data_IF_801878791955
#
_entry.id   IF_801878791955
#
_cell.length_a   1.000
_cell.length_b   1.000
_cell.length_c   1.000
_cell.angle_alpha   90.00
_cell.angle_beta   90.00
_cell.angle_gamma   90.00
#
_symmetry.space_group_name_H-M   'P 1'
#
loop_
_entity.id
_entity.type
_entity.pdbx_description
1 polymer ?
#
# COMPACT_ATOMS: atom_id res chain seq x y z
N UNK A 1 -2.53 -16.71 10.33
CA UNK A 1 -1.00 -16.79 10.37
C UNK A 1 -0.08 -15.57 9.74
N UNK A 2 -0.04 -15.30 11.03
CA UNK A 2 1.09 -14.32 10.45
C UNK A 2 2.34 -14.71 9.52
N UNK A 3 2.44 -13.88 8.67
CA UNK A 3 3.56 -13.79 7.90
C UNK A 3 5.01 -13.53 8.32
N UNK A 4 5.44 -14.38 9.25
CA UNK A 4 7.25 -14.37 10.16
C UNK A 4 7.87 -14.03 9.17
N UNK A 5 7.84 -13.34 7.98
CA UNK A 5 8.89 -12.83 7.18
C UNK A 5 10.38 -12.37 8.17
N UNK A 6 10.86 -13.86 7.90
CA UNK A 6 12.17 -13.74 8.15
C UNK A 6 12.90 -12.75 7.69
N UNK A 7 13.96 -11.78 8.30
CA UNK A 7 14.76 -10.81 7.20
C UNK A 7 15.65 -10.95 6.70
N UNK A 8 15.39 -11.04 5.23
CA UNK A 8 16.28 -11.35 4.69
C UNK A 8 17.62 -10.92 4.66
N UNK A 9 18.49 -11.74 5.21
CA UNK A 9 20.01 -11.05 5.35
C UNK A 9 20.80 -10.85 3.71
N UNK A 10 20.86 -9.81 3.33
CA UNK A 10 21.85 -9.58 1.81
C UNK A 10 23.11 -9.27 2.35
N UNK A 11 23.92 -10.39 1.62
CA UNK A 11 25.29 -9.98 1.72
C UNK A 11 26.38 -9.70 0.46
N UNK A 12 27.59 -8.80 0.71
CA UNK A 12 28.45 -8.63 -0.57
C UNK A 12 29.84 -8.63 -0.46
N UNK A 13 30.20 -9.40 -0.62
CA UNK A 13 31.79 -9.62 -0.70
C UNK A 13 32.15 -8.58 -1.59
N UNK A 14 33.80 -8.28 -1.55
CA UNK A 14 34.15 -7.14 -1.79
C UNK A 14 35.53 -8.13 -2.56
N UNK A 15 36.21 -8.71 -3.10
CA UNK A 15 37.29 -9.00 -3.68
C UNK A 15 38.31 -7.84 -4.10
N UNK A 16 39.42 -7.86 -3.49
CA UNK A 16 40.81 -7.00 -3.86
C UNK A 16 40.06 -5.20 -3.35
N UNK A 17 39.84 -5.23 -2.14
CA UNK A 17 39.24 -4.62 -1.72
C UNK A 17 40.62 -3.01 -1.53
N UNK A 18 41.47 -3.21 -1.64
CA UNK A 18 43.30 -2.00 -1.94
C UNK A 18 42.54 -1.74 -3.50
N UNK A 19 42.40 -2.22 -4.11
CA UNK A 19 41.89 -1.73 -5.93
C UNK A 19 41.25 -0.59 -5.90
N UNK A 20 40.04 -0.77 -5.22
CA UNK A 20 39.24 0.31 -5.02
C UNK A 20 39.75 1.41 -4.55
N UNK A 21 40.89 2.41 -3.68
CA UNK A 21 41.47 3.44 -4.06
C UNK A 21 42.24 3.34 -5.30
N UNK A 22 43.20 2.29 -5.60
CA UNK A 22 44.00 2.44 -6.90
C UNK A 22 43.42 3.02 -7.91
N UNK A 23 41.91 2.71 -8.34
CA UNK A 23 41.15 3.10 -9.27
C UNK A 23 40.55 4.13 -8.93
N UNK A 24 40.43 5.25 -8.24
CA UNK A 24 40.05 6.24 -7.39
C UNK A 24 38.05 5.66 -7.40
N UNK A 25 37.90 4.49 -7.41
CA UNK A 25 36.12 4.07 -6.89
C UNK A 25 36.06 4.64 -5.45
N UNK A 26 35.85 5.83 -4.78
CA UNK A 26 35.07 6.19 -3.63
C UNK A 26 34.03 5.84 -3.75
N UNK A 27 32.89 5.23 -4.16
CA UNK A 27 31.52 4.86 -3.90
C UNK A 27 31.74 3.47 -4.34
N UNK A 28 30.88 2.78 -4.08
CA UNK A 28 30.35 1.05 -4.20
C UNK A 28 29.15 1.00 -4.55
N UNK A 29 28.19 0.72 -5.50
CA UNK A 29 26.81 0.21 -5.11
C UNK A 29 26.53 -1.29 -5.69
N UNK A 30 26.07 -2.38 -5.24
CA UNK A 30 25.48 -3.10 -5.15
C UNK A 30 24.28 -3.32 -5.82
N UNK A 31 24.49 -4.54 -6.99
CA UNK A 31 23.28 -5.10 -7.51
C UNK A 31 21.86 -4.91 -7.02
N UNK A 32 20.93 -4.80 -7.23
CA UNK A 32 19.50 -4.96 -6.90
C UNK A 32 18.91 -6.13 -6.30
N UNK A 33 18.77 -6.20 -5.07
CA UNK A 33 18.18 -7.12 -4.05
C UNK A 33 16.75 -7.26 -3.63
N UNK A 34 16.00 -8.34 -3.19
CA UNK A 34 14.77 -7.72 -2.68
C UNK A 34 14.39 -8.54 -1.59
N UNK A 35 14.36 -7.50 -0.96
CA UNK A 35 13.64 -8.14 0.64
C UNK A 35 12.47 -7.48 1.11
N UNK A 36 11.10 -8.20 2.00
CA UNK A 36 10.08 -7.59 2.04
C UNK A 36 9.28 -7.04 1.62
N UNK A 37 9.42 -7.37 -0.14
CA UNK A 37 8.38 -7.00 -0.90
C UNK A 37 9.11 -5.68 -1.74
N UNK A 38 10.52 -5.07 -1.40
CA UNK A 38 10.80 -4.22 -1.81
C UNK A 38 12.51 -4.35 -2.54
N UNK A 39 12.60 -3.24 -3.30
CA UNK A 39 14.44 -3.47 -3.66
C UNK A 39 14.86 -2.61 -3.22
N UNK A 40 16.24 -3.03 -2.72
CA UNK A 40 17.38 -2.68 -2.03
C UNK A 40 18.32 -1.81 -2.59
N UNK A 41 19.37 -1.39 -2.51
CA UNK A 41 20.72 -1.77 -2.97
C UNK A 41 21.61 -1.08 -1.58
N UNK A 42 22.80 -2.08 -1.14
CA UNK A 42 23.70 -1.14 -0.45
C UNK A 42 24.66 -0.21 -1.11
N UNK A 43 25.14 0.54 -0.12
CA UNK A 43 25.91 2.09 -0.87
C UNK A 43 27.04 1.54 0.35
N UNK A 44 28.21 1.63 -0.46
CA UNK A 44 29.69 1.31 0.49
C UNK A 44 30.54 2.83 -0.26
N UNK A 45 31.07 3.61 0.87
CA UNK A 45 31.73 4.34 0.57
C UNK A 45 33.02 4.04 1.29
N UNK A 46 34.33 3.14 0.64
CA UNK A 46 35.23 2.32 1.27
C UNK A 46 36.37 3.74 2.14
N UNK A 47 36.29 5.05 1.53
CA UNK A 47 37.10 6.08 2.02
C UNK A 47 36.19 7.41 2.60
N UNK A 48 35.01 6.99 3.48
CA UNK A 48 34.10 8.22 4.12
C UNK A 48 33.73 8.78 3.22
N UNK A 49 32.05 9.50 3.83
CA UNK A 49 31.89 9.85 2.97
C UNK A 49 30.85 11.27 3.87
N UNK A 50 31.28 12.49 3.26
CA UNK A 50 30.67 13.74 4.22
C UNK A 50 31.48 13.50 5.48
N UNK A 51 31.17 13.98 6.68
CA UNK A 51 31.84 13.43 7.76
C UNK A 51 32.76 12.51 8.16
N UNK A 52 32.75 11.45 7.23
CA UNK A 52 32.91 9.64 8.21
C UNK A 52 34.46 10.00 6.87
N UNK A 53 35.12 11.22 6.95
CA UNK A 53 36.76 10.44 5.95
C UNK A 53 37.66 9.13 6.62
N UNK A 54 37.89 9.26 7.51
CA UNK A 54 38.84 8.53 8.46
C UNK A 54 37.94 6.57 8.51
N UNK A 55 36.76 7.06 8.03
CA UNK A 55 35.91 5.99 8.50
C UNK A 55 35.48 4.96 7.07
N UNK A 56 34.80 3.71 7.13
CA UNK A 56 33.89 3.08 5.97
C UNK A 56 32.43 3.44 6.28
N UNK A 57 32.14 4.21 5.05
CA UNK A 57 30.39 4.55 5.24
C UNK A 57 29.55 3.48 4.52
N UNK A 58 28.64 3.14 5.38
CA UNK A 58 27.69 2.15 4.86
C UNK A 58 26.27 2.97 4.84
N UNK A 59 25.72 2.49 3.55
CA UNK A 59 24.41 3.02 3.46
C UNK A 59 23.10 1.78 2.54
N UNK A 60 22.14 1.64 2.90
CA UNK A 60 21.05 1.62 2.09
C UNK A 60 19.64 2.47 1.70
N UNK A 61 19.61 2.26 0.27
CA UNK A 61 18.96 2.97 -0.90
C UNK A 61 17.37 1.68 -1.31
N UNK A 62 16.69 2.79 -1.19
CA UNK A 62 15.29 1.93 -1.83
C UNK A 62 15.28 2.59 -3.26
N UNK A 63 14.90 1.37 -4.17
CA UNK A 63 15.17 1.36 -5.40
C UNK A 63 13.50 1.09 -6.22
N UNK A 64 13.60 1.77 -7.36
CA UNK A 64 12.45 0.67 -8.38
C UNK A 64 11.41 1.64 -7.54
N UNK A 65 11.40 2.33 -6.87
CA UNK A 65 10.00 2.93 -6.57
C UNK A 65 9.47 3.97 -7.21
N UNK A 66 9.35 4.03 -8.53
CA UNK A 66 8.56 4.67 -9.95
C UNK A 66 7.13 3.90 -9.92
N UNK A 67 7.19 2.84 -9.81
CA UNK A 67 6.04 1.81 -9.23
C UNK A 67 5.17 1.89 -7.73
N UNK A 68 5.90 2.60 -6.98
CA UNK A 68 4.56 2.77 -5.87
C UNK A 68 3.49 3.93 -6.04
N UNK A 69 3.29 4.33 -5.18
CA UNK A 69 1.68 4.85 -5.20
C UNK A 69 2.53 6.94 -5.23
N UNK A 70 2.12 7.68 -5.43
CA UNK A 70 2.14 9.03 -4.88
C UNK A 70 2.52 9.37 -3.44
N UNK A 71 3.44 9.52 -2.64
CA UNK A 71 3.32 9.70 -0.99
C UNK A 71 3.66 8.80 -0.43
N UNK A 72 4.14 7.10 -1.07
CA UNK A 72 4.63 5.86 -0.61
C UNK A 72 5.85 6.54 0.70
N UNK A 73 5.18 5.29 1.76
CA UNK A 73 6.02 5.41 3.05
C UNK A 73 6.47 3.93 3.47
N UNK A 74 7.92 4.04 4.01
CA UNK A 74 8.31 2.62 4.36
C UNK A 74 9.17 2.84 5.34
N UNK A 75 8.58 2.34 6.19
CA UNK A 75 9.44 2.12 7.18
C UNK A 75 10.03 0.77 7.74
N UNK A 76 11.67 0.72 7.53
CA UNK A 76 12.33 -0.20 8.14
C UNK A 76 13.36 -0.01 9.33
N UNK A 77 13.71 -1.18 10.36
CA UNK A 77 14.22 -1.87 10.73
C UNK A 77 15.26 -2.04 10.12
N UNK A 78 16.76 -1.65 10.09
CA UNK A 78 18.07 -1.91 9.55
C UNK A 78 19.14 -2.25 10.44
N UNK A 79 19.81 -3.17 9.79
CA UNK A 79 21.17 -3.79 10.66
C UNK A 79 22.51 -4.12 9.48
N UNK A 80 23.30 -3.08 9.94
CA UNK A 80 24.22 -3.77 8.90
C UNK A 80 25.42 -4.18 9.78
N UNK A 81 26.16 -5.03 8.84
CA UNK A 81 26.51 -6.65 9.80
C UNK A 81 28.01 -6.44 8.93
N UNK A 82 29.29 -6.22 9.41
CA UNK A 82 30.22 -6.51 9.16
C UNK A 82 31.06 -8.08 9.56
N UNK A 83 31.58 -9.16 8.98
CA UNK A 83 31.90 -10.42 8.71
C UNK A 83 33.82 -10.16 9.54
N UNK A 84 33.47 -11.18 10.45
CA UNK A 84 34.91 -11.12 11.25
C UNK A 84 35.26 -12.75 10.85
N UNK A 85 35.95 -12.44 9.66
CA UNK A 85 36.60 -13.81 8.85
C UNK A 85 37.05 -14.26 9.79
N UNK A 86 37.87 -14.10 10.84
CA UNK A 86 38.82 -14.90 11.90
C UNK A 86 38.09 -15.73 12.79
N UNK A 87 37.77 -14.65 13.44
CA UNK A 87 36.32 -15.68 14.62
C UNK A 87 34.72 -16.25 14.26
N UNK A 88 34.85 -16.23 12.61
CA UNK A 88 33.25 -16.46 12.10
C UNK A 88 32.30 -16.22 12.52
N UNK A 89 32.23 -14.67 12.60
CA UNK A 89 30.88 -14.00 13.31
C UNK A 89 30.50 -12.53 12.74
N UNK A 90 29.85 -12.02 13.38
CA UNK A 90 29.41 -10.48 12.38
C UNK A 90 29.20 -9.78 13.46
N UNK A 91 30.17 -8.56 13.78
CA UNK A 91 29.77 -6.70 14.40
C UNK A 91 28.76 -6.80 13.61
N UNK A 92 27.72 -6.84 14.24
CA UNK A 92 26.31 -5.71 14.27
C UNK A 92 25.99 -4.50 14.62
N UNK A 93 26.23 -3.94 13.25
CA UNK A 93 25.63 -2.36 13.68
C UNK A 93 24.04 -2.35 13.59
N UNK A 94 23.33 -2.58 14.67
CA UNK A 94 22.00 -2.50 15.05
C UNK A 94 21.69 -1.12 14.69
N UNK A 95 21.21 -0.27 13.94
CA UNK A 95 20.62 0.56 13.05
C UNK A 95 19.37 0.80 12.50
N UNK A 96 18.44 1.47 13.48
CA UNK A 96 17.49 2.58 13.47
C UNK A 96 16.25 2.04 12.63
N UNK A 97 14.93 2.20 13.05
CA UNK A 97 14.35 2.33 12.13
C UNK A 97 13.83 3.96 11.41
N UNK A 98 14.53 3.34 10.51
CA UNK A 98 13.90 4.25 8.95
C UNK A 98 12.60 4.79 8.42
N UNK A 99 12.36 5.69 8.41
CA UNK A 99 11.09 6.09 7.30
C UNK A 99 12.01 6.50 5.94
N UNK A 100 11.54 5.47 4.84
CA UNK A 100 12.24 5.79 3.51
C UNK A 100 10.66 6.30 2.79
N UNK A 101 10.90 7.41 2.28
CA UNK A 101 9.90 8.25 1.17
C UNK A 101 10.56 9.02 0.24
N UNK A 102 10.00 9.48 -0.98
CA UNK A 102 10.19 10.39 -2.18
C UNK A 102 11.29 11.48 -2.14
N UNK A 103 11.56 12.14 -0.89
CA UNK A 103 12.66 12.82 -0.55
C UNK A 103 13.40 12.20 0.06
N UNK A 104 13.14 11.32 0.94
CA UNK A 104 14.73 10.27 1.62
C UNK A 104 14.74 9.29 1.08
N UNK A 105 15.33 8.33 -0.03
CA UNK A 105 15.54 6.89 -0.22
C UNK A 105 16.67 6.43 0.63
N UNK A 106 17.17 7.11 1.19
CA UNK A 106 18.55 6.51 1.62
C UNK A 106 19.17 6.98 2.68
N UNK A 107 19.28 5.90 3.93
CA UNK A 107 19.26 5.88 4.78
C UNK A 107 21.00 4.87 5.81
N UNK A 108 21.64 5.30 6.65
CA UNK A 108 23.14 4.91 7.08
C UNK A 108 23.73 5.22 8.01
N UNK A 109 25.12 5.17 8.04
CA UNK A 109 26.36 5.41 8.94
C UNK A 109 27.47 5.84 8.38
N UNK A 110 27.79 7.41 8.55
CA UNK A 110 29.16 7.98 7.90
C UNK A 110 30.27 7.77 8.29
N UNK A 111 29.64 7.08 9.37
CA UNK A 111 31.40 6.56 10.38
C UNK A 111 30.80 4.87 10.91
N UNK A 112 30.66 4.02 10.12
CA UNK A 112 30.16 2.72 9.83
C UNK A 112 31.25 1.94 11.30
N UNK A 113 32.56 2.13 10.36
CA UNK A 113 33.53 1.37 11.32
C UNK A 113 35.17 2.45 10.62
N UNK A 114 36.36 2.51 12.19
CA UNK A 114 37.28 3.49 11.55
C UNK A 114 37.98 2.62 10.66
N UNK A 115 38.52 3.24 8.97
CA UNK A 115 39.48 2.26 8.66
C UNK A 115 40.87 1.40 9.34
N UNK A 116 41.26 2.42 10.03
CA UNK A 116 42.41 1.88 10.90
C UNK A 116 41.47 0.36 11.91
N UNK A 117 40.58 0.35 12.80
CA UNK A 117 39.88 -1.07 13.15
C UNK A 117 39.56 -1.90 11.86
N UNK A 118 39.50 -1.36 11.01
CA UNK A 118 38.74 -2.03 9.52
C UNK A 118 40.23 -2.57 9.00
N UNK A 119 41.30 -2.46 8.80
CA UNK A 119 42.26 -2.97 8.08
C UNK A 119 43.29 -3.07 9.14
N UNK A 120 43.37 -3.46 10.52
CA UNK A 120 43.65 -4.13 11.69
C UNK A 120 43.26 -5.87 11.18
N UNK A 121 44.92 -6.58 10.67
CA UNK A 121 44.50 -7.99 11.00
C UNK A 121 43.47 -8.93 11.85
N UNK A 122 44.20 -8.34 13.21
CA UNK A 122 43.38 -8.88 14.26
C UNK A 122 41.94 -8.85 14.38
N UNK A 123 41.18 -7.98 13.60
CA UNK A 123 40.33 -8.00 13.72
C UNK A 123 39.17 -8.47 12.49
N UNK A 124 40.05 -9.79 11.95
CA UNK A 124 39.44 -10.16 10.85
C UNK A 124 38.26 -9.68 9.99
N UNK A 125 38.38 -8.54 9.46
CA UNK A 125 37.64 -7.75 8.95
C UNK A 125 37.93 -7.53 7.32
N UNK A 126 39.30 -7.24 6.90
CA UNK A 126 40.42 -7.48 5.85
C UNK A 126 40.70 -8.29 5.69
N UNK A 127 40.43 -9.54 4.95
CA UNK A 127 41.20 -11.03 4.98
C UNK A 127 41.60 -11.15 3.60
N UNK A 128 43.48 -11.80 3.47
CA UNK A 128 43.82 -11.60 1.48
C UNK A 128 42.92 -10.39 1.00
N UNK A 129 43.13 -9.60 1.06
CA UNK A 129 42.09 -8.39 0.60
C UNK A 129 40.77 -8.39 0.06
N UNK A 130 40.07 -9.09 0.96
CA UNK A 130 38.69 -9.37 1.02
C UNK A 130 38.10 -9.28 2.36
N UNK A 131 36.64 -8.91 2.07
CA UNK A 131 35.57 -8.31 3.30
C UNK A 131 34.35 -8.52 2.63
N UNK A 132 33.43 -8.87 3.92
CA UNK A 132 31.87 -9.19 3.43
C UNK A 132 30.96 -8.26 4.45
N UNK A 133 30.48 -7.31 3.69
CA UNK A 133 29.23 -6.31 4.17
C UNK A 133 27.88 -7.43 4.23
N UNK A 134 27.08 -7.29 5.49
CA UNK A 134 25.90 -7.76 5.36
C UNK A 134 24.77 -6.34 5.36
N UNK A 135 23.75 -6.71 4.90
CA UNK A 135 22.35 -6.09 5.48
C UNK A 135 21.53 -6.89 6.15
N UNK A 136 20.58 -6.64 7.24
CA UNK A 136 19.69 -7.33 7.47
C UNK A 136 18.18 -6.09 7.10
N UNK A 137 17.38 -6.33 6.80
CA UNK A 137 16.09 -5.42 6.50
C UNK A 137 14.80 -6.14 6.82
N UNK A 138 14.12 -5.35 7.73
CA UNK A 138 13.05 -5.60 8.34
C UNK A 138 12.45 -4.52 8.38
N UNK A 139 11.09 -4.54 7.12
CA UNK A 139 9.98 -3.47 6.95
C UNK A 139 9.04 -4.03 7.83
N UNK A 140 9.35 -2.88 8.95
CA UNK A 140 7.91 -2.42 9.85
C UNK A 140 6.83 -2.32 9.13
N UNK A 141 5.74 -3.15 8.99
CA UNK A 141 4.72 -2.63 8.14
C UNK A 141 3.57 -2.21 9.39
N UNK A 142 4.18 -1.19 9.82
CA UNK A 142 3.21 0.31 9.72
C UNK A 142 1.61 0.06 9.32
N UNK A 143 0.85 -0.49 9.54
CA UNK A 143 -0.30 -0.57 8.88
C UNK A 143 -1.01 1.29 9.43
N UNK A 144 -0.14 2.11 8.86
CA UNK A 144 -0.53 3.09 8.54
C UNK A 144 -1.64 3.04 7.95
N UNK A 145 -2.71 3.50 8.71
CA UNK A 145 -4.57 3.32 7.94
C UNK A 145 -4.54 4.95 7.39
N UNK A 146 -3.78 4.92 6.04
CA UNK A 146 -3.46 6.17 5.24
C UNK A 146 -4.94 5.55 4.06
N UNK A 147 -6.15 6.51 4.66
CA UNK A 147 -7.25 6.04 3.16
C UNK A 147 -6.97 7.20 2.23
N UNK A 148 -6.75 6.61 0.40
CA UNK A 148 -7.09 7.91 -0.47
C UNK A 148 -7.96 7.96 -0.43
N UNK A 149 -8.52 9.03 -0.50
CA UNK A 149 -9.71 9.46 -1.02
C UNK A 149 -9.41 10.32 -2.42
N UNK A 150 -9.62 9.57 -3.56
CA UNK A 150 -9.82 10.02 -4.76
C UNK A 150 -11.50 10.51 -5.16
N UNK A 151 -11.32 11.93 -5.03
CA UNK A 151 -12.68 12.41 -5.67
C UNK A 151 -12.88 12.49 -7.09
N UNK A 152 -13.20 11.47 -8.04
CA UNK A 152 -13.63 11.67 -9.16
C UNK A 152 -14.74 12.54 -9.63
N UNK A 153 -14.56 14.11 -10.58
CA UNK A 153 -15.58 14.74 -10.94
C UNK A 153 -16.17 14.27 -11.53
N UNK A 154 -17.70 13.61 -11.40
CA UNK A 154 -17.83 13.21 -12.31
C UNK A 154 -19.64 13.29 -12.44
N UNK A 155 -19.92 14.42 -14.03
CA UNK A 155 -21.21 14.50 -14.43
C UNK A 155 -22.03 13.44 -14.08
N UNK A 156 -23.20 14.35 -13.38
CA UNK A 156 -24.55 14.03 -13.09
C UNK A 156 -25.04 13.57 -14.28
N UNK A 157 -25.68 11.82 -13.65
CA UNK A 157 -26.29 10.53 -14.43
C UNK A 157 -27.02 10.45 -13.82
N UNK A 158 -27.99 10.00 -14.89
CA UNK A 158 -29.46 9.50 -14.75
C UNK A 158 -29.43 8.57 -15.15
N UNK A 159 -29.97 7.46 -14.23
CA UNK A 159 -30.89 6.07 -14.86
C UNK A 159 -31.80 6.10 -15.09
N UNK A 160 -32.60 5.24 -16.07
CA UNK A 160 -33.66 5.25 -15.97
C UNK A 160 -34.15 3.34 -16.06
N UNK A 161 -35.13 3.02 -14.71
CA UNK A 161 -35.32 1.41 -15.34
C UNK A 161 -37.09 1.51 -15.52
N UNK A 162 -37.01 0.56 -16.32
CA UNK A 162 -38.89 0.38 -16.72
C UNK A 162 -39.07 -0.70 -16.19
N UNK A 163 -40.15 -0.56 -15.43
CA UNK A 163 -40.75 -2.06 -15.04
C UNK A 163 -42.22 -2.28 -15.85
N UNK A 164 -42.09 -3.75 -16.23
CA UNK A 164 -43.77 -3.40 -16.91
C UNK A 164 -44.73 -4.95 -15.91
N UNK A 165 -45.56 -4.18 -15.37
CA UNK A 165 -46.89 -5.09 -14.87
C UNK A 165 -46.36 -5.06 -13.38
N UNK A 166 -45.76 -4.09 -13.03
CA UNK A 166 -45.24 -3.94 -11.72
C UNK A 166 -45.94 -4.48 -9.85
N UNK A 167 -47.29 -4.08 -10.95
CA UNK A 167 -48.88 -4.66 -9.67
C UNK A 167 -48.55 -6.38 -9.36
N UNK A 168 -48.13 -7.34 -10.41
CA UNK A 168 -48.48 -8.55 -10.29
C UNK A 168 -46.59 -9.27 -9.49
N UNK A 169 -45.71 -7.95 -9.16
CA UNK A 169 -44.34 -8.58 -9.01
C UNK A 169 -44.89 -8.55 -7.22
N UNK A 170 -43.90 -9.61 -6.88
CA UNK A 170 -43.76 -9.95 -5.55
C UNK A 170 -42.64 -10.46 -4.72
N UNK A 171 -41.76 -10.81 -5.67
CA UNK A 171 -40.68 -11.44 -5.67
C UNK A 171 -39.30 -9.49 -5.79
N UNK A 172 -38.23 -9.91 -5.22
CA UNK A 172 -36.92 -8.89 -5.35
C UNK A 172 -36.57 -8.59 -6.89
N UNK A 173 -36.11 -7.46 -7.18
CA UNK A 173 -35.86 -7.29 -9.03
C UNK A 173 -34.42 -6.89 -8.44
N UNK A 174 -33.66 -6.75 -9.27
CA UNK A 174 -32.20 -6.35 -9.88
C UNK A 174 -32.58 -5.31 -11.02
N UNK A 175 -32.48 -4.20 -11.21
CA UNK A 175 -31.87 -3.25 -12.60
C UNK A 175 -30.87 -4.16 -13.18
N UNK A 176 -30.66 -3.89 -14.78
CA UNK A 176 -29.68 -4.30 -15.28
C UNK A 176 -27.83 -3.06 -14.12
N UNK A 177 -27.15 -3.74 -15.31
CA UNK A 177 -25.84 -3.21 -13.92
C UNK A 177 -25.49 -1.31 -15.36
N UNK A 178 -25.26 -0.62 -14.60
CA UNK A 178 -24.82 0.65 -15.06
C UNK A 178 -23.60 1.09 -14.28
N UNK A 179 -23.08 2.50 -14.83
CA UNK A 179 -21.75 2.59 -15.18
C UNK A 179 -21.24 3.78 -14.42
N UNK A 180 -21.17 4.42 -13.36
CA UNK A 180 -21.17 5.70 -12.71
C UNK A 180 -19.60 5.83 -12.11
N UNK A 181 -19.19 6.75 -11.96
CA UNK A 181 -17.52 7.20 -11.57
C UNK A 181 -16.39 6.17 -11.58
N UNK A 182 -16.85 5.00 -12.72
CA UNK A 182 -15.98 3.91 -12.99
C UNK A 182 -16.18 2.95 -12.02
N UNK A 183 -17.22 2.85 -11.38
CA UNK A 183 -17.81 2.06 -10.66
C UNK A 183 -19.31 1.44 -11.23
N UNK A 184 -19.61 -0.05 -11.06
CA UNK A 184 -20.87 -0.63 -11.66
C UNK A 184 -21.84 -0.60 -10.18
N UNK A 185 -22.92 -0.58 -10.89
CA UNK A 185 -23.92 0.17 -9.82
C UNK A 185 -25.46 -0.76 -10.12
N UNK A 186 -26.69 -1.48 -9.57
CA UNK A 186 -27.62 -1.71 -10.09
C UNK A 186 -28.67 -1.58 -9.04
N UNK A 187 -30.10 -1.05 -8.86
CA UNK A 187 -30.76 -0.95 -7.83
C UNK A 187 -31.81 -2.33 -7.55
N UNK A 188 -32.21 -2.25 -6.25
CA UNK A 188 -32.62 -3.36 -5.94
C UNK A 188 -33.89 -3.56 -5.64
N UNK A 189 -35.13 -3.85 -6.14
CA UNK A 189 -36.61 -3.51 -5.67
C UNK A 189 -37.15 -4.49 -4.78
N UNK A 190 -37.63 -4.57 -3.64
CA UNK A 190 -38.56 -5.15 -3.12
C UNK A 190 -40.29 -4.56 -3.14
N UNK A 191 -40.97 -5.14 -4.22
CA UNK A 191 -42.40 -4.65 -4.57
C UNK A 191 -42.88 -4.78 -3.27
N UNK A 192 -42.90 -5.65 -2.62
CA UNK A 192 -43.75 -5.87 -1.45
C UNK A 192 -43.12 -5.54 -0.12
N UNK A 193 -41.84 -4.84 0.23
CA UNK A 193 -40.92 -4.40 1.39
C UNK A 193 -40.23 -5.61 1.59
N UNK A 194 -39.26 -5.21 2.35
CA UNK A 194 -38.33 -5.95 3.00
C UNK A 194 -37.76 -5.74 4.47
N UNK A 195 -38.03 -6.49 5.70
CA UNK A 195 -36.87 -5.98 6.76
C UNK A 195 -38.25 -5.39 7.80
N UNK A 196 -39.56 -6.28 8.36
CA UNK A 196 -40.18 -6.38 8.86
C UNK A 196 -41.51 -4.82 8.60
N UNK A 197 -41.74 -4.76 7.24
CA UNK A 197 -42.26 -3.73 6.11
C UNK A 197 -42.85 -4.73 5.41
N UNK A 198 -43.19 -6.30 5.32
CA UNK A 198 -43.35 -7.15 4.45
C UNK A 198 -44.79 -6.74 4.20
N UNK A 199 -45.56 -6.57 3.26
CA UNK A 199 -46.67 -6.08 2.72
C UNK A 199 -47.25 -4.43 2.70
N UNK A 200 -46.65 -3.85 3.39
CA UNK A 200 -47.40 -2.24 3.67
C UNK A 200 -46.47 -0.98 2.43
N UNK A 201 -45.33 -1.39 2.40
CA UNK A 201 -44.36 -0.54 2.04
C UNK A 201 -43.68 -1.45 0.79
N UNK A 202 -42.99 -0.45 -0.64
CA UNK A 202 -42.03 -0.78 -1.50
C UNK A 202 -40.73 -0.31 -1.26
N UNK A 203 -40.11 -0.69 -0.79
CA UNK A 203 -38.40 -0.87 -0.87
C UNK A 203 -37.35 -0.97 -1.87
N UNK A 204 -36.55 0.08 -1.78
CA UNK A 204 -35.72 0.25 -2.73
C UNK A 204 -34.22 0.83 -2.40
N UNK A 205 -33.17 0.06 -2.84
CA UNK A 205 -31.85 0.38 -2.94
C UNK A 205 -30.88 0.39 -3.58
N UNK A 206 -30.12 1.09 -3.88
CA UNK A 206 -28.32 1.30 -4.60
C UNK A 206 -27.52 0.51 -4.07
N UNK A 207 -27.16 -0.66 -4.86
CA UNK A 207 -26.20 -1.36 -4.79
C UNK A 207 -24.79 -1.19 -5.29
N UNK A 208 -23.88 -1.00 -4.63
CA UNK A 208 -22.53 -1.26 -5.40
C UNK A 208 -22.05 -2.51 -5.89
N UNK A 209 -22.06 -3.08 -6.78
CA UNK A 209 -21.87 -4.20 -7.94
C UNK A 209 -20.09 -4.59 -7.64
N UNK A 210 -19.58 -5.59 -7.01
CA UNK A 210 -19.16 -6.12 -6.46
C UNK A 210 -17.86 -5.49 -5.28
N UNK A 211 -18.32 -4.69 -4.47
CA UNK A 211 -17.54 -4.02 -3.46
C UNK A 211 -17.69 -5.02 -1.95
N UNK A 212 -18.54 -6.22 -2.45
CA UNK A 212 -18.08 -7.57 -1.45
C UNK A 212 -16.59 -7.89 -1.45
N UNK A 213 -16.07 -7.77 -2.81
CA UNK A 213 -14.72 -7.89 -2.59
C UNK A 213 -13.55 -7.07 -2.19
N UNK A 214 -13.93 -5.85 -1.90
CA UNK A 214 -13.27 -5.00 -1.68
C UNK A 214 -12.49 -5.64 -0.98
N UNK A 215 -11.26 -4.79 -0.79
CA UNK A 215 -10.24 -4.50 0.77
C UNK A 215 -10.57 -3.60 1.53
N UNK A 216 -10.62 -3.82 3.25
CA UNK A 216 -11.25 -2.91 4.09
C UNK A 216 -10.73 -1.30 3.70
N UNK A 217 -9.65 -1.04 3.21
CA UNK A 217 -9.68 0.15 3.15
C UNK A 217 -10.46 0.76 1.82
N UNK A 218 -10.90 0.38 0.73
CA UNK A 218 -11.72 0.63 -0.47
C UNK A 218 -12.95 1.08 -0.24
N UNK A 219 -13.39 2.48 -0.14
CA UNK A 219 -14.89 3.00 -0.02
C UNK A 219 -15.52 3.61 -1.09
N UNK A 220 -16.32 3.70 -1.45
CA UNK A 220 -16.66 4.32 -2.84
C UNK A 220 -17.75 5.76 -2.09
N UNK A 221 -17.70 6.74 -2.05
CA UNK A 221 -18.63 8.31 -1.98
C UNK A 221 -19.58 8.33 -2.72
N UNK A 222 -20.71 8.12 -2.80
CA UNK A 222 -22.02 8.14 -3.68
C UNK A 222 -22.93 9.48 -2.92
N UNK A 223 -23.33 10.48 -3.75
CA UNK A 223 -24.53 11.28 -3.45
C UNK A 223 -25.54 10.84 -4.78
N UNK A 224 -26.54 11.22 -3.96
CA UNK A 224 -27.94 10.04 -5.12
C UNK A 224 -29.04 10.00 -4.64
N UNK A 225 -30.19 10.28 -6.07
CA UNK A 225 -32.07 10.35 -5.68
C UNK A 225 -32.11 9.18 -6.24
N UNK A 226 -33.08 8.38 -5.45
CA UNK A 226 -34.43 7.57 -6.36
C UNK A 226 -35.34 7.99 -6.50
N UNK A 227 -36.29 8.09 -7.51
CA UNK A 227 -37.35 8.50 -7.63
C UNK A 227 -38.32 7.50 -8.66
N UNK A 228 -39.81 7.50 -8.18
CA UNK A 228 -40.42 6.69 -8.41
C UNK A 228 -41.36 7.77 -9.81
N UNK A 229 -41.78 7.30 -11.03
CA UNK A 229 -42.26 7.96 -11.68
C UNK A 229 -43.67 7.87 -11.55
N UNK A 230 -44.78 8.80 -11.03
CA UNK A 230 -46.00 8.37 -10.85
C UNK A 230 -46.43 8.73 -12.75
N UNK A 231 -47.05 8.12 -13.17
CA UNK A 231 -47.80 7.43 -14.87
C UNK A 231 -48.88 8.53 -14.74
N UNK A 232 -49.86 8.99 -13.87
CA UNK A 232 -51.37 9.18 -13.62
C UNK A 232 -51.31 10.60 -12.96
N UNK A 233 -50.68 11.12 -11.80
CA UNK A 233 -50.59 12.37 -11.87
C UNK A 233 -49.74 13.23 -11.95
N UNK A 234 -48.55 12.88 -12.27
CA UNK A 234 -47.28 13.23 -12.56
C UNK A 234 -46.11 13.56 -11.50
N UNK A 235 -46.84 13.89 -10.44
CA UNK A 235 -46.38 13.85 -9.11
C UNK A 235 -45.15 12.28 -8.35
N UNK A 236 -44.02 12.74 -9.12
CA UNK A 236 -42.84 11.89 -8.50
C UNK A 236 -42.75 11.88 -7.35
N UNK A 237 -42.37 10.58 -6.39
CA UNK A 237 -41.59 10.36 -4.93
C UNK A 237 -40.09 10.25 -5.45
N UNK A 238 -39.44 11.26 -4.76
CA UNK A 238 -37.97 11.10 -5.14
C UNK A 238 -37.72 11.11 -3.38
N UNK A 239 -36.77 10.33 -3.35
CA UNK A 239 -35.76 10.28 -2.02
C UNK A 239 -34.29 10.96 -2.14
N UNK A 240 -33.45 11.34 -1.48
CA UNK A 240 -32.36 11.67 -1.83
C UNK A 240 -31.34 11.62 -0.22
N UNK A 241 -30.15 10.84 -0.78
CA UNK A 241 -28.94 10.40 -0.54
C UNK A 241 -28.32 11.63 -0.78
N UNK A 242 -27.62 12.43 0.72
CA UNK A 242 -27.00 13.62 0.27
C UNK A 242 -25.52 13.07 0.72
N UNK A 243 -25.47 12.10 1.37
CA UNK A 243 -23.55 11.33 1.26
C UNK A 243 -24.01 10.15 2.04
N UNK A 244 -23.04 9.06 0.91
CA UNK A 244 -23.03 7.82 1.75
C UNK A 244 -21.94 7.15 1.17
N UNK A 245 -21.29 6.26 1.92
CA UNK A 245 -20.02 5.69 2.01
C UNK A 245 -19.95 4.46 1.48
N UNK A 246 -20.02 3.75 0.72
CA UNK A 246 -20.64 2.32 -0.15
C UNK A 246 -18.87 1.27 0.09
N UNK A 247 -18.91 0.46 1.68
CA UNK A 247 -17.50 -0.52 1.41
C UNK A 247 -18.10 -1.84 1.53
N UNK A 248 -16.95 -2.46 1.48
CA UNK A 248 -17.49 -4.21 1.88
C UNK A 248 -18.26 -4.71 2.91
N UNK A 249 -18.35 -3.50 3.65
CA UNK A 249 -19.56 -4.12 4.61
C UNK A 249 -21.07 -3.48 4.39
N UNK A 250 -21.14 -2.13 3.85
CA UNK A 250 -21.85 -1.83 3.42
C UNK A 250 -21.87 -1.22 1.98
N UNK A 251 -22.19 -2.25 1.07
CA UNK A 251 -22.15 -2.11 -0.30
C UNK A 251 -23.43 -1.84 -0.95
N UNK A 252 -24.68 -1.79 0.22
CA UNK A 252 -26.52 -1.41 -0.70
C UNK A 252 -26.85 -0.27 0.69
N UNK A 253 -27.15 0.60 -0.16
CA UNK A 253 -28.47 1.59 0.79
C UNK A 253 -29.66 2.04 0.13
N UNK A 254 -30.38 2.29 0.68
CA UNK A 254 -31.82 2.46 0.47
C UNK A 254 -32.75 2.76 1.37
N UNK A 255 -34.05 2.79 1.02
CA UNK A 255 -35.54 2.90 1.80
C UNK A 255 -36.33 1.54 2.31
N UNK A 256 -35.94 1.24 3.52
CA UNK A 256 -37.11 0.10 3.32
C UNK A 256 -38.70 0.06 3.34
N UNK A 257 -38.73 1.41 3.93
CA UNK A 257 -39.93 2.30 3.13
C UNK A 257 -40.56 3.76 2.59
N UNK A 258 -40.15 3.31 0.78
CA UNK A 258 -39.64 4.07 0.20
C UNK A 258 -41.05 4.74 0.12
N UNK A 259 -42.00 4.17 -0.20
CA UNK A 259 -43.53 4.55 -0.26
C UNK A 259 -44.42 3.70 -0.21
N UNK A 260 -45.27 3.92 0.54
CA UNK A 260 -46.36 3.07 0.33
C UNK A 260 -47.29 2.55 -0.88
N UNK A 261 -47.80 1.15 -0.77
CA UNK A 261 -47.77 -0.11 -1.90
C UNK A 261 -49.66 0.80 -1.86
#
# INVERSE_FOLDING_TARGET
MESDSSPARYLLKIESFSLLSDNGINKYESNEFESSGYKWKMIIYPYGDGSGHDHISIYLAIVGTSSLHAGWEVNATLSFLIFDQIHDNYVVIRGMERRFRNIKTEWGFSKCISRATFKDPSNGYLVNDSCIFGVDVYVNSNHGVGECMLLKDVKAYKHEWNISEFTKLKNELFSEEFTVGGYKWKILLYPTGCSGQNGESISIYLELVGAKGFDCRKRVHGKYSISVKDQISGAHRKMTVGSYWFSAACYIWGWGAFMTR
#
